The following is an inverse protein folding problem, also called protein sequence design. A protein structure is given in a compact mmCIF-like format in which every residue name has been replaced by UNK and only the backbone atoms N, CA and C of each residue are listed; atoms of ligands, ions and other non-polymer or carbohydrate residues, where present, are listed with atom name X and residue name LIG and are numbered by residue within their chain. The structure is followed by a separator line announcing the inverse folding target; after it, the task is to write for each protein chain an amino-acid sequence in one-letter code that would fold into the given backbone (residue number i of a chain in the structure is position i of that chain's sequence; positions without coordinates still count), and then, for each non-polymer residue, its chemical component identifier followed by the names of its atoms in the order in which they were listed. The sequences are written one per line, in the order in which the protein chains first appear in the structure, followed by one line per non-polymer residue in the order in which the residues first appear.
data_IF_778961174806
#
_entry.id   IF_778961174806
#
_cell.length_a   1.000
_cell.length_b   1.000
_cell.length_c   1.000
_cell.angle_alpha   90.00
_cell.angle_beta   90.00
_cell.angle_gamma   90.00
#
_symmetry.space_group_name_H-M   'P 1'
#
loop_
_entity.id
_entity.type
_entity.pdbx_description
1 polymer ?
#
# COMPACT_ATOMS: atom_id res chain seq x y z
N UNK A 1 6.62 2.16 8.16
CA UNK A 1 7.72 1.70 7.40
C UNK A 1 8.68 0.80 8.21
N UNK A 2 8.93 0.39 9.35
CA UNK A 2 10.01 -0.66 10.04
C UNK A 2 9.50 -1.82 9.58
N UNK A 3 8.34 -2.09 10.34
CA UNK A 3 7.57 -3.42 10.34
C UNK A 3 7.31 -4.20 8.50
N UNK A 4 7.16 -3.06 7.78
CA UNK A 4 7.19 -3.57 6.54
C UNK A 4 8.40 -4.00 6.01
N UNK A 5 9.00 -2.87 6.00
CA UNK A 5 11.01 -3.32 5.94
C UNK A 5 11.44 -4.25 5.81
N UNK A 6 11.58 -5.14 7.19
CA UNK A 6 11.43 -5.75 7.66
C UNK A 6 10.95 -7.50 7.58
N UNK A 7 9.40 -6.98 7.07
CA UNK A 7 9.26 -8.64 7.22
C UNK A 7 8.58 -9.14 8.44
N UNK A 8 8.36 -8.05 9.13
CA UNK A 8 7.44 -8.05 10.34
C UNK A 8 6.06 -7.75 10.51
N UNK A 9 5.18 -8.77 9.93
CA UNK A 9 4.10 -8.51 9.61
C UNK A 9 2.98 -9.26 10.63
N UNK A 10 3.86 -9.63 12.10
CA UNK A 10 3.10 -9.99 13.50
C UNK A 10 3.31 -8.31 13.84
N UNK A 11 4.07 -7.43 13.96
CA UNK A 11 4.12 -6.21 14.46
C UNK A 11 3.37 -5.28 13.45
N UNK A 12 3.76 -5.32 11.71
CA UNK A 12 2.53 -4.63 11.60
C UNK A 12 1.00 -4.93 12.10
N UNK A 13 0.92 -6.16 12.05
CA UNK A 13 -0.86 -6.17 12.88
C UNK A 13 -1.11 -5.31 13.56
N UNK A 14 -0.36 -5.26 14.45
CA UNK A 14 -0.48 -4.42 15.51
C UNK A 14 -0.66 -2.89 15.20
N UNK A 15 -0.42 -2.39 14.27
CA UNK A 15 -0.87 -1.20 13.68
C UNK A 15 -2.52 -1.20 12.90
N UNK A 16 -3.30 -2.27 13.03
CA UNK A 16 -4.68 -2.14 12.19
C UNK A 16 -5.58 -2.36 13.15
N UNK A 17 -6.41 -1.24 13.05
CA UNK A 17 -7.35 -0.86 13.84
C UNK A 17 -8.09 -2.16 14.06
N UNK A 18 -8.34 -3.12 14.96
CA UNK A 18 -9.16 -4.38 15.83
C UNK A 18 -10.49 -4.50 15.21
N UNK A 19 -10.78 -3.33 14.90
CA UNK A 19 -12.53 -3.01 14.27
C UNK A 19 -12.30 -2.76 12.67
N UNK A 20 -11.72 -2.73 12.26
CA UNK A 20 -11.45 -2.55 10.49
C UNK A 20 -10.08 -3.54 9.91
N UNK A 21 -10.35 -3.93 8.28
CA UNK A 21 -9.56 -3.96 8.09
C UNK A 21 -8.57 -3.38 7.42
N UNK A 22 -7.43 -3.91 7.33
CA UNK A 22 -6.36 -2.92 6.16
C UNK A 22 -6.39 -3.22 5.10
N UNK A 23 -6.64 -2.70 3.96
CA UNK A 23 -7.09 -2.70 2.52
C UNK A 23 -5.55 -2.82 1.75
N UNK A 24 -5.47 -3.47 0.94
CA UNK A 24 -4.01 -3.59 -0.09
C UNK A 24 -4.41 -3.61 -1.46
N UNK A 25 -4.35 -3.04 -2.28
CA UNK A 25 -4.26 -2.31 -3.92
C UNK A 25 -3.08 -1.92 -4.83
N UNK A 26 -3.08 -2.92 -5.68
CA UNK A 26 -1.56 -2.50 -6.15
C UNK A 26 -2.07 -1.05 -7.33
N UNK A 27 -2.62 -0.06 -6.83
CA UNK A 27 -2.86 1.51 -7.46
C UNK A 27 -3.63 2.56 -6.52
N UNK A 28 -3.34 3.45 -7.33
CA UNK A 28 -4.20 4.78 -6.66
C UNK A 28 -5.42 4.85 -7.13
N UNK A 29 -6.09 4.04 -7.93
CA UNK A 29 -7.66 3.73 -7.95
C UNK A 29 -8.34 2.51 -8.26
N UNK A 30 -8.64 2.73 -6.90
CA UNK A 30 -8.63 1.62 -5.82
C UNK A 30 -10.14 1.22 -6.22
N UNK A 31 -10.67 0.13 -6.80
CA UNK A 31 -11.77 -0.54 -6.25
C UNK A 31 -11.99 -1.55 -5.70
N UNK A 32 -12.79 -1.11 -4.73
CA UNK A 32 -13.06 -2.11 -3.45
C UNK A 32 -13.57 -3.05 -3.22
N UNK A 33 -14.21 -3.11 -4.50
CA UNK A 33 -14.98 -4.70 -4.75
C UNK A 33 -13.73 -5.56 -4.80
N UNK A 34 -12.62 -5.40 -5.57
CA UNK A 34 -11.78 -6.19 -6.34
C UNK A 34 -10.33 -6.26 -4.91
N UNK A 35 -10.28 -4.95 -4.50
CA UNK A 35 -9.60 -5.14 -3.15
C UNK A 35 -9.40 -6.45 -2.11
N UNK A 36 -8.19 -6.71 -2.16
CA UNK A 36 -8.15 -7.36 -0.79
C UNK A 36 -7.54 -6.84 0.79
N UNK A 37 -8.56 -7.74 1.62
CA UNK A 37 -8.22 -6.69 2.88
C UNK A 37 -7.93 -7.87 3.97
N UNK A 38 -7.40 -7.77 5.15
CA UNK A 38 -6.89 -8.05 6.17
C UNK A 38 -7.13 -7.83 7.32
N UNK A 39 -7.33 -8.79 8.82
CA UNK A 39 -7.65 -8.03 9.81
C UNK A 39 -6.42 -7.50 10.53
N UNK A 40 -6.40 -6.99 11.68
CA UNK A 40 -5.50 -7.01 12.05
C UNK A 40 -5.44 -8.70 12.64
N UNK A 41 -3.79 -8.86 12.77
CA UNK A 41 -3.53 -9.95 13.19
C UNK A 41 -3.45 -11.69 12.05
N UNK A 42 -3.96 -11.05 11.33
CA UNK A 42 -4.28 -12.16 9.70
C UNK A 42 -3.57 -11.82 8.74
N UNK A 43 -2.76 -11.04 8.67
CA UNK A 43 -1.51 -10.75 7.88
C UNK A 43 -1.18 -12.46 7.31
N UNK A 44 -1.37 -12.81 5.98
CA UNK A 44 -0.26 -14.03 5.73
C UNK A 44 0.81 -13.89 6.15
N UNK A 45 1.71 -14.90 6.27
CA UNK A 45 3.39 -15.01 5.85
C UNK A 45 3.46 -15.06 4.59
N UNK A 46 5.24 -14.54 4.44
CA UNK A 46 5.61 -14.70 2.74
C UNK A 46 5.56 -15.88 2.68
N UNK A 47 5.54 -17.23 3.04
CA UNK A 47 5.46 -18.44 2.48
C UNK A 47 4.78 -18.73 2.44
N UNK A 48 3.68 -18.11 2.55
CA UNK A 48 1.86 -18.78 2.08
C UNK A 48 2.12 -18.90 0.90
N UNK A 49 1.63 -19.91 0.21
CA UNK A 49 1.37 -20.71 -0.97
C UNK A 49 -0.20 -20.03 -1.67
N UNK A 50 -1.06 -19.84 -0.64
CA UNK A 50 -2.51 -19.20 -1.29
C UNK A 50 -2.11 -18.02 -2.44
N UNK A 51 -2.70 -18.02 -3.33
CA UNK A 51 -2.78 -16.98 -4.63
C UNK A 51 -3.85 -16.01 -4.04
N UNK A 52 -3.83 -15.07 -4.09
CA UNK A 52 -4.73 -13.95 -3.72
C UNK A 52 -4.77 -13.45 -5.39
N UNK A 53 -6.00 -12.48 -5.37
CA UNK A 53 -6.63 -11.61 -6.67
C UNK A 53 -6.69 -10.48 -5.57
N UNK A 54 -5.73 -9.50 -6.60
CA UNK A 54 -5.09 -8.29 -5.48
C UNK A 54 -5.93 -7.13 -6.26
N UNK A 55 -7.23 -7.20 -7.42
CA UNK A 55 -7.77 -5.84 -8.35
C UNK A 55 -6.95 -6.07 -9.10
N UNK A 56 -6.61 -5.13 -9.66
CA UNK A 56 -6.16 -4.76 -10.83
C UNK A 56 -4.90 -3.51 -11.16
N UNK A 57 -4.07 -3.84 -12.17
CA UNK A 57 -2.65 -3.17 -12.48
C UNK A 57 -3.05 -1.62 -13.07
N UNK A 58 -2.31 -1.12 -13.41
CA UNK A 58 -2.36 0.23 -14.30
C UNK A 58 -3.08 -0.36 -15.66
N UNK A 59 -2.50 -1.06 -16.18
CA UNK A 59 -3.23 -1.55 -17.39
C UNK A 59 -4.90 -2.13 -17.40
N UNK A 60 -4.99 -2.18 -16.46
CA UNK A 60 -6.15 -3.41 -16.02
C UNK A 60 -6.34 -4.74 -15.80
N UNK A 61 -5.09 -5.04 -16.39
CA UNK A 61 -5.39 -6.68 -15.63
C UNK A 61 -5.21 -6.92 -14.66
N UNK A 62 -5.99 -8.22 -14.26
CA UNK A 62 -5.86 -8.56 -12.83
C UNK A 62 -4.77 -9.25 -12.28
N UNK A 63 -4.47 -8.77 -11.04
CA UNK A 63 -3.41 -9.21 -10.37
C UNK A 63 -3.17 -10.46 -9.28
N UNK A 64 -2.80 -11.29 -9.75
CA UNK A 64 -2.82 -12.65 -9.09
C UNK A 64 -1.46 -12.94 -8.50
N UNK A 65 -1.02 -13.18 -7.31
CA UNK A 65 0.25 -13.41 -6.39
C UNK A 65 -0.28 -13.98 -5.79
N UNK A 66 1.25 -14.81 -4.88
CA UNK A 66 1.11 -15.02 -3.42
C UNK A 66 1.35 -13.48 -2.57
N UNK A 67 0.89 -14.14 -1.05
CA UNK A 67 1.62 -13.19 -0.41
C UNK A 67 2.87 -12.47 -0.47
N UNK A 68 3.85 -13.26 -0.39
CA UNK A 68 5.38 -13.03 -0.60
C UNK A 68 5.00 -12.35 -2.23
N UNK A 69 5.03 -12.79 -3.48
CA UNK A 69 5.24 -12.11 -4.35
C UNK A 69 4.20 -10.93 -4.49
N UNK A 70 3.58 -10.50 -3.97
CA UNK A 70 2.50 -9.69 -4.00
C UNK A 70 3.31 -8.11 -3.03
N UNK A 71 4.09 -8.74 -1.64
CA UNK A 71 4.90 -7.89 -1.16
C UNK A 71 6.46 -7.80 -2.04
N UNK A 72 6.81 -8.47 -2.16
CA UNK A 72 7.92 -7.98 -3.04
C UNK A 72 7.74 -7.17 -4.55
N UNK A 73 6.39 -7.10 -5.13
CA UNK A 73 5.98 -6.11 -6.33
C UNK A 73 5.45 -5.16 -5.78
N UNK A 74 4.70 -4.74 -4.64
CA UNK A 74 3.58 -3.67 -4.83
C UNK A 74 3.34 -2.86 -2.47
N UNK A 75 4.61 -3.42 -2.11
CA UNK A 75 4.85 -3.38 -1.16
C UNK A 75 5.81 -2.65 -0.87
N UNK A 76 6.72 -3.26 -1.91
CA UNK A 76 8.48 -2.89 -1.01
C UNK A 76 9.52 -3.40 -2.14
N UNK A 77 9.10 -3.03 -3.26
CA UNK A 77 10.10 -3.22 -4.69
C UNK A 77 11.30 -2.14 -4.40
N UNK A 78 10.69 -1.39 -3.68
CA UNK A 78 12.12 -0.12 -3.06
C UNK A 78 12.58 -0.41 -1.67
N UNK A 79 13.48 0.79 -1.70
CA UNK A 79 14.13 0.97 0.14
C UNK A 79 13.18 2.07 0.41
N UNK A 80 11.68 2.16 0.34
CA UNK A 80 11.04 3.15 0.66
C UNK A 80 11.52 3.87 1.96
N UNK A 81 11.91 3.01 2.89
CA UNK A 81 12.42 3.54 4.80
C UNK A 81 13.83 4.61 4.13
N UNK A 82 13.86 4.71 3.07
CA UNK A 82 15.34 5.75 2.70
C UNK A 82 14.57 6.27 1.84
N UNK A 83 13.68 6.61 1.17
CA UNK A 83 12.91 7.26 0.47
C UNK A 83 13.42 8.84 0.92
N UNK A 84 13.66 10.00 -0.18
CA UNK A 84 14.36 11.22 0.06
C UNK A 84 13.33 12.12 -0.13
N UNK A 85 11.88 11.81 -0.51
CA UNK A 85 11.13 12.16 -0.53
C UNK A 85 9.45 11.49 -0.51
N UNK A 86 9.01 12.46 0.94
CA UNK A 86 7.66 12.28 1.50
C UNK A 86 6.65 12.93 1.46
N UNK A 87 5.40 12.52 0.70
CA UNK A 87 4.26 13.02 0.45
C UNK A 87 2.68 13.03 2.05
N UNK A 88 2.59 14.02 2.46
CA UNK A 88 1.79 14.21 3.57
C UNK A 88 0.38 14.23 3.17
N UNK A 89 -0.63 13.68 2.92
CA UNK A 89 -1.78 13.55 2.37
C UNK A 89 -1.64 14.59 1.18
N UNK A 90 -0.88 14.17 0.26
CA UNK A 90 -0.40 14.69 -0.72
C UNK A 90 0.13 13.29 -1.98
N UNK A 91 0.35 13.14 -2.88
CA UNK A 91 1.03 12.37 -3.66
C UNK A 91 2.08 13.04 -4.52
N UNK A 92 2.89 12.78 -4.67
CA UNK A 92 4.23 12.96 -5.14
C UNK A 92 4.34 12.55 -6.70
N UNK A 93 3.69 11.82 -6.95
CA UNK A 93 4.28 10.95 -8.41
C UNK A 93 3.13 11.54 -9.74
N UNK A 94 3.21 11.77 -10.52
CA UNK A 94 2.89 12.56 -12.00
C UNK A 94 1.01 11.83 -12.18
N UNK A 95 0.42 11.15 -11.58
CA UNK A 95 -0.79 10.27 -12.20
C UNK A 95 -1.76 10.73 -10.53
N UNK A 96 -0.89 11.69 -9.52
CA UNK A 96 -1.89 11.77 -8.79
C UNK A 96 -3.46 12.29 -8.92
N UNK A 97 -3.36 12.92 -10.20
CA UNK A 97 -4.93 13.64 -10.47
C UNK A 97 -5.46 12.35 -10.94
N UNK A 98 -5.58 10.94 -10.73
CA UNK A 98 -6.34 10.30 -11.11
C UNK A 98 -6.82 9.04 -9.63
N UNK A 99 -6.34 9.72 -8.33
CA UNK A 99 -6.26 9.08 -7.20
C UNK A 99 -7.70 9.26 -6.39
N UNK A 100 -8.23 8.44 -5.95
CA UNK A 100 -9.55 8.39 -5.57
C UNK A 100 -9.45 7.86 -4.18
N UNK A 101 -8.03 7.80 -3.86
CA UNK A 101 -7.68 7.47 -1.85
C UNK A 101 -9.08 8.49 -1.12
N UNK A 102 -9.12 9.62 -1.03
CA UNK A 102 -10.19 10.63 -0.13
C UNK A 102 -11.36 10.31 -0.90
N UNK A 103 -11.93 9.81 -1.44
CA UNK A 103 -13.37 8.86 -1.85
C UNK A 103 -13.35 7.16 -1.16
N UNK A 104 -12.30 6.49 -1.06
CA UNK A 104 -12.10 5.05 -0.61
C UNK A 104 -12.10 5.65 0.85
N UNK A 105 -11.01 6.40 1.61
CA UNK A 105 -10.35 6.46 2.68
C UNK A 105 -10.84 8.22 3.31
N UNK A 106 -12.72 8.35 3.37
CA UNK A 106 -12.97 9.46 3.73
C UNK A 106 -12.48 10.10 4.94
N UNK A 107 -11.43 11.02 5.30
CA UNK A 107 -11.05 12.25 6.24
C UNK A 107 -9.77 11.07 6.77
N UNK A 108 -9.08 10.30 5.70
CA UNK A 108 -7.93 9.63 6.61
C UNK A 108 -6.35 10.20 6.39
N UNK A 109 -5.56 10.22 6.75
CA UNK A 109 -4.38 10.77 6.29
C UNK A 109 -3.39 9.69 5.27
N UNK A 110 -2.78 10.41 4.93
CA UNK A 110 -1.92 9.15 3.72
C UNK A 110 -0.40 9.87 3.79
N UNK A 111 0.41 9.15 3.75
CA UNK A 111 1.74 9.59 3.65
C UNK A 111 2.42 8.65 2.08
N UNK A 112 3.33 9.04 1.23
CA UNK A 112 3.43 8.84 -0.39
C UNK A 112 5.03 8.66 0.16
N UNK A 113 5.16 7.90 0.11
CA UNK A 113 6.94 7.27 0.19
C UNK A 113 7.36 6.89 -1.50
N UNK A 114 7.68 8.26 -2.01
CA UNK A 114 8.48 7.74 -3.88
C UNK A 114 9.47 8.06 -4.01
N UNK A 115 9.93 7.49 -4.57
CA UNK A 115 11.47 7.23 -5.30
C UNK A 115 11.16 6.95 -6.88
N UNK A 116 12.24 8.04 -7.21
CA UNK A 116 11.94 8.18 -8.63
C UNK A 116 14.14 8.04 -9.10
N UNK A 117 14.09 7.11 -10.17
CA UNK A 117 15.56 6.82 -11.07
C UNK A 117 15.91 8.22 -11.86
N UNK A 118 16.94 8.45 -11.17
CA UNK A 118 17.44 9.61 -12.01
C UNK A 118 17.72 9.91 -13.67
N UNK A 119 18.24 8.53 -14.05
CA UNK A 119 18.44 8.27 -14.93
C UNK A 119 17.30 7.76 -16.51
N UNK A 120 16.54 6.91 -15.21
CA UNK A 120 15.46 6.30 -16.03
C UNK A 120 14.50 7.02 -16.42
N UNK A 121 14.17 7.89 -15.52
CA UNK A 121 13.04 8.83 -15.01
C UNK A 121 11.71 7.78 -14.44
N UNK A 122 11.81 6.52 -14.71
CA UNK A 122 10.88 5.24 -13.79
C UNK A 122 10.95 5.53 -12.05
N UNK A 123 9.83 5.66 -11.73
CA UNK A 123 9.70 5.81 -10.28
C UNK A 123 9.00 4.87 -9.77
N UNK A 124 8.38 5.04 -8.26
CA UNK A 124 7.64 3.88 -7.41
C UNK A 124 7.31 4.64 -6.04
N UNK A 125 5.77 4.20 -5.89
CA UNK A 125 5.10 4.87 -4.87
C UNK A 125 4.33 3.84 -3.83
N UNK A 126 5.02 3.69 -2.50
CA UNK A 126 4.71 3.12 -1.16
C UNK A 126 3.53 4.14 -0.68
N UNK A 127 2.15 3.77 -0.40
CA UNK A 127 1.20 4.77 0.20
C UNK A 127 0.82 4.38 1.16
N UNK A 128 1.13 5.28 2.14
CA UNK A 128 0.27 4.47 3.74
C UNK A 128 -1.05 5.06 4.23
N UNK A 129 -1.98 4.86 4.33
CA UNK A 129 -3.13 5.17 4.47
C UNK A 129 -3.14 5.17 5.93
N UNK A 130 -3.65 5.81 7.07
CA UNK A 130 -3.86 6.07 8.10
C UNK A 130 -5.53 6.61 8.29
N UNK A 131 -6.18 6.17 9.15
CA UNK A 131 -7.63 6.44 9.99
C UNK A 131 -7.20 6.74 11.52
N UNK A 132 -7.55 7.71 12.03
CA UNK A 132 -7.65 7.90 13.18
C UNK A 132 -9.09 7.73 14.17
N UNK A 133 -8.97 6.70 14.99
CA UNK A 133 -9.81 6.16 15.80
C UNK A 133 -9.67 6.43 17.15
N UNK A 134 -10.16 8.30 17.82
CA UNK A 134 -10.00 8.06 19.64
C UNK A 134 -8.58 9.08 18.84
N UNK A 135 -7.65 8.97 19.61
CA UNK A 135 -6.50 9.35 20.49
C UNK A 135 -5.65 8.38 19.40
N UNK A 136 -5.37 7.40 18.45
CA UNK A 136 -4.82 6.19 17.89
C UNK A 136 -5.17 6.39 16.21
N UNK A 137 -4.09 5.98 15.50
CA UNK A 137 -3.61 6.48 14.27
C UNK A 137 -3.62 4.28 13.76
N UNK A 138 -4.51 4.33 13.20
CA UNK A 138 -4.40 3.04 13.02
C UNK A 138 -4.01 2.98 10.92
N UNK A 139 -2.88 2.34 10.79
CA UNK A 139 -3.17 1.35 9.46
C UNK A 139 -4.13 1.17 8.61
N UNK A 140 -4.46 1.64 7.62
CA UNK A 140 -6.08 1.34 6.77
C UNK A 140 -6.13 1.15 5.50
N UNK A 141 -4.86 1.35 5.04
CA UNK A 141 -4.45 0.61 3.20
C UNK A 141 -3.26 0.83 3.11
N UNK A 142 -2.34 0.25 2.18
CA UNK A 142 -1.39 -0.15 1.42
C UNK A 142 -1.68 0.32 0.41
N UNK A 143 -1.03 1.05 -0.49
CA UNK A 143 -1.79 1.34 -1.58
C UNK A 143 0.41 1.39 -2.49
N UNK A 144 0.12 1.17 -3.92
CA UNK A 144 1.16 0.97 -4.51
C UNK A 144 0.74 2.12 -5.54
N UNK A 145 2.09 2.63 -6.53
CA UNK A 145 1.66 2.78 -8.16
C UNK A 145 3.24 2.95 -8.60
N UNK A 146 3.34 2.92 -9.60
CA UNK A 146 4.84 3.44 -10.29
C UNK A 146 4.77 4.02 -12.08
N UNK A 147 5.70 4.02 -12.21
CA UNK A 147 5.38 4.84 -14.12
C UNK A 147 6.74 4.59 -14.48
N UNK A 148 6.83 4.75 -15.44
CA UNK A 148 8.17 4.88 -16.54
C UNK A 148 8.52 6.78 -16.70
#
# INVERSE_FOLDING_TARGET
MFAIRRQDFGNLGAYIDPKKNVLLYPHIQIDKKKAVTFQAGKLPDLTDAKTYTWGSSPDGKTVKATFGDYYSHYIYDQDYAAAGQIGRNELIQPDQGKSNIATVFPGASYFDYYIKDAKTGAWSSLILVLEQTGDTWYLTGILHDEGK
#
